data_IF_316014184613
#
_entry.id   IF_316014184613
#
_cell.length_a   1.000
_cell.length_b   1.000
_cell.length_c   1.000
_cell.angle_alpha   90.00
_cell.angle_beta   90.00
_cell.angle_gamma   90.00
#
_symmetry.space_group_name_H-M   'P 1'
#
loop_
_entity.id
_entity.type
_entity.pdbx_description
1 polymer ?
#
# COMPACT_ATOMS: atom_id res chain seq x y z
N UNK A 1 -4.55 -9.93 7.17
CA UNK A 1 -5.30 -8.09 6.69
C UNK A 1 -6.72 -8.23 7.90
N UNK A 2 -6.72 -7.41 8.83
CA UNK A 2 -7.26 -6.87 9.82
C UNK A 2 -7.96 -5.59 8.98
N UNK A 3 -9.00 -5.17 9.99
CA UNK A 3 -9.64 -4.24 9.33
C UNK A 3 -10.65 -3.61 10.31
N UNK A 4 -10.77 -2.59 10.80
CA UNK A 4 -11.51 -2.51 11.94
C UNK A 4 -11.80 -0.61 11.64
N UNK A 5 -13.19 -0.61 11.82
CA UNK A 5 -13.99 0.43 11.47
C UNK A 5 -14.29 1.24 12.92
N UNK A 6 -14.05 2.41 13.27
CA UNK A 6 -14.83 3.07 14.01
C UNK A 6 -15.30 4.57 13.33
N UNK A 7 -16.31 4.54 14.30
CA UNK A 7 -17.59 5.05 13.76
C UNK A 7 -17.00 6.78 14.99
N UNK A 8 -16.93 7.93 14.51
CA UNK A 8 -16.54 9.17 14.61
C UNK A 8 -17.59 10.38 15.02
N UNK A 9 -18.65 10.64 14.01
CA UNK A 9 -19.28 11.17 13.92
C UNK A 9 -20.54 10.26 13.39
N UNK A 10 -22.06 11.22 13.32
CA UNK A 10 -22.94 10.41 12.32
C UNK A 10 -22.57 10.33 11.35
N UNK A 11 -21.27 10.82 10.72
CA UNK A 11 -21.27 10.16 9.27
C UNK A 11 -20.25 9.68 9.10
N UNK A 12 -18.97 9.99 9.47
CA UNK A 12 -17.54 10.18 9.80
C UNK A 12 -17.01 8.72 10.45
N UNK A 13 -16.86 8.01 9.15
CA UNK A 13 -16.05 6.32 9.82
C UNK A 13 -14.77 6.26 9.75
N UNK A 14 -13.75 6.15 10.55
CA UNK A 14 -12.41 6.00 10.58
C UNK A 14 -12.10 4.06 10.58
N UNK A 15 -11.16 3.89 9.14
CA UNK A 15 -11.29 2.92 9.00
C UNK A 15 -9.47 2.59 9.28
N UNK A 16 -9.37 1.43 10.24
CA UNK A 16 -7.79 0.85 10.05
C UNK A 16 -7.57 0.13 9.98
N UNK A 17 -6.80 -0.15 8.86
CA UNK A 17 -5.82 -1.04 8.22
C UNK A 17 -4.88 -1.79 9.26
N UNK A 18 -4.58 -3.34 9.21
CA UNK A 18 -3.81 -3.11 9.75
C UNK A 18 -3.09 -4.79 8.44
N UNK A 19 -1.71 -4.60 7.69
CA UNK A 19 -1.84 -5.49 6.16
C UNK A 19 -0.55 -6.10 6.88
N UNK A 20 -0.55 -7.48 7.30
CA UNK A 20 0.58 -8.19 7.33
C UNK A 20 1.64 -8.31 6.38
N UNK A 21 3.04 -8.78 7.10
CA UNK A 21 3.98 -8.57 5.87
C UNK A 21 3.94 -9.86 5.00
N UNK A 22 3.64 -10.80 5.17
CA UNK A 22 3.49 -11.59 4.21
C UNK A 22 2.96 -11.10 2.43
N UNK A 23 1.90 -9.93 2.99
CA UNK A 23 0.79 -9.40 1.57
C UNK A 23 1.90 -8.56 1.28
N UNK A 24 2.13 -7.75 1.89
CA UNK A 24 3.41 -6.58 2.07
C UNK A 24 4.68 -7.46 1.15
N UNK A 25 5.58 -8.10 1.65
CA UNK A 25 6.29 -8.61 0.51
C UNK A 25 6.03 -9.25 -0.38
N UNK A 26 4.95 -10.16 -0.62
CA UNK A 26 4.34 -10.39 -2.07
C UNK A 26 4.36 -9.42 -3.54
N UNK A 27 3.38 -8.32 -2.78
CA UNK A 27 2.99 -7.34 -3.60
C UNK A 27 4.50 -6.30 -4.01
N UNK A 28 5.45 -6.15 -2.80
CA UNK A 28 6.97 -5.71 -3.26
C UNK A 28 7.75 -6.54 -4.01
N UNK A 29 8.13 -7.42 -3.93
CA UNK A 29 8.59 -8.56 -4.60
C UNK A 29 7.87 -8.37 -6.44
N UNK A 30 6.58 -8.36 -6.13
CA UNK A 30 6.20 -7.93 -7.79
C UNK A 30 6.49 -6.64 -8.33
N UNK A 31 6.53 -6.05 -7.23
CA UNK A 31 6.97 -4.41 -7.86
C UNK A 31 8.48 -4.30 -8.44
N UNK A 32 8.86 -5.28 -7.65
CA UNK A 32 10.66 -4.95 -7.63
C UNK A 32 10.68 -6.11 -9.53
N UNK A 33 9.86 -7.03 -9.41
CA UNK A 33 9.89 -7.92 -10.95
C UNK A 33 8.98 -7.11 -12.16
N UNK A 34 8.27 -5.86 -11.57
CA UNK A 34 8.18 -5.15 -12.91
C UNK A 34 9.30 -4.04 -13.10
N UNK A 35 9.44 -3.31 -11.92
CA UNK A 35 10.89 -2.26 -12.28
C UNK A 35 11.81 -2.89 -12.62
N UNK A 36 12.24 -3.92 -12.14
CA UNK A 36 13.48 -4.59 -13.34
C UNK A 36 13.21 -4.57 -14.49
N UNK A 37 12.18 -4.58 -15.37
CA UNK A 37 11.89 -4.94 -16.87
C UNK A 37 12.13 -3.58 -17.31
N UNK A 38 11.72 -2.43 -16.77
CA UNK A 38 11.54 -1.27 -17.03
C UNK A 38 12.82 -0.35 -16.35
N UNK A 39 13.93 -0.57 -15.42
CA UNK A 39 14.82 0.28 -14.93
C UNK A 39 16.01 0.22 -15.97
N UNK A 40 16.60 1.21 -16.35
CA UNK A 40 18.10 1.24 -16.81
C UNK A 40 19.08 1.67 -15.47
N UNK A 41 19.80 0.94 -15.15
CA UNK A 41 20.71 0.81 -14.75
C UNK A 41 22.54 1.19 -14.70
N UNK A 42 23.26 2.01 -15.04
CA UNK A 42 24.62 2.49 -15.34
C UNK A 42 25.27 1.30 -15.10
N UNK A 43 25.98 0.58 -16.20
CA UNK A 43 26.90 -0.69 -15.98
C UNK A 43 26.11 -1.97 -15.67
N UNK A 44 24.67 -2.12 -15.80
CA UNK A 44 23.86 -3.24 -16.16
C UNK A 44 22.74 -2.87 -17.35
N UNK A 45 22.78 -4.29 -18.17
CA UNK A 45 22.00 -4.49 -19.22
C UNK A 45 20.53 -4.62 -18.57
N UNK A 46 19.68 -3.35 -19.43
CA UNK A 46 18.21 -3.50 -19.37
C UNK A 46 17.82 -4.56 -18.46
N UNK A 47 16.71 -4.73 -17.98
CA UNK A 47 16.17 -6.07 -17.28
C UNK A 47 17.47 -7.20 -16.44
N UNK A 48 18.50 -7.10 -16.60
CA UNK A 48 19.54 -7.61 -16.10
C UNK A 48 20.05 -7.22 -14.40
N UNK A 49 19.45 -5.93 -13.73
CA UNK A 49 20.03 -5.48 -12.56
C UNK A 49 19.88 -6.71 -11.63
N UNK A 50 20.28 -7.28 -10.52
CA UNK A 50 20.28 -7.87 -9.55
C UNK A 50 19.34 -7.04 -8.49
N UNK A 51 18.24 -8.20 -8.01
CA UNK A 51 16.64 -7.02 -7.28
C UNK A 51 17.68 -6.41 -6.12
N UNK A 52 18.77 -6.97 -5.62
CA UNK A 52 19.40 -5.94 -4.61
C UNK A 52 19.43 -4.33 -4.44
N UNK A 53 20.13 -4.42 -5.81
CA UNK A 53 20.40 -2.76 -5.89
C UNK A 53 19.51 -2.15 -6.28
N UNK A 54 18.30 -2.99 -7.52
CA UNK A 54 16.98 -2.28 -7.28
C UNK A 54 15.96 -1.72 -5.76
N UNK A 55 16.19 -2.53 -5.26
CA UNK A 55 15.85 -1.95 -3.67
C UNK A 55 17.05 -1.40 -3.21
N UNK A 56 17.58 -1.06 -2.85
CA UNK A 56 18.43 0.15 -2.90
C UNK A 56 18.46 1.28 -3.11
N UNK A 57 18.44 1.46 -4.56
CA UNK A 57 18.38 2.69 -5.33
C UNK A 57 16.72 3.06 -5.72
N UNK A 58 16.18 2.38 -5.27
CA UNK A 58 14.34 2.64 -5.66
C UNK A 58 13.83 2.43 -4.09
N UNK A 59 14.23 2.21 -3.77
CA UNK A 59 13.58 1.72 -1.95
C UNK A 59 12.25 2.66 -1.97
N UNK A 60 12.69 4.34 -2.07
CA UNK A 60 11.30 4.96 -1.96
C UNK A 60 10.31 4.49 -2.96
N UNK A 61 10.70 4.18 -4.50
CA UNK A 61 10.11 4.17 -5.55
C UNK A 61 8.83 3.13 -5.06
N UNK A 62 9.53 2.25 -4.77
CA UNK A 62 9.00 0.65 -4.59
C UNK A 62 8.03 1.39 -2.78
N UNK A 63 8.28 1.67 -1.98
CA UNK A 63 7.25 2.09 -1.19
C UNK A 63 6.08 2.53 -1.66
N UNK A 64 6.17 3.73 -2.55
CA UNK A 64 5.03 4.67 -2.96
C UNK A 64 4.33 3.83 -4.08
N UNK A 65 5.10 2.92 -5.01
CA UNK A 65 3.89 1.87 -5.73
C UNK A 65 3.27 0.91 -5.11
N UNK A 66 3.74 0.63 -3.80
CA UNK A 66 3.15 -0.34 -2.78
C UNK A 66 1.97 0.06 -2.09
N UNK A 67 1.94 1.58 -1.90
CA UNK A 67 1.07 2.36 -1.28
C UNK A 67 0.24 2.73 -2.31
N UNK A 68 0.42 2.64 -3.15
CA UNK A 68 -0.80 3.15 -4.20
C UNK A 68 -1.64 2.04 -4.59
N UNK A 69 -0.99 0.78 -4.81
CA UNK A 69 -1.64 -0.47 -5.08
C UNK A 69 -3.02 -1.35 -3.98
N UNK A 70 -1.74 -0.60 -2.42
CA UNK A 70 -2.77 -1.46 -1.25
C UNK A 70 -3.82 -0.60 -0.72
N UNK A 71 -3.28 0.74 -0.96
CA UNK A 71 -4.61 1.40 -0.33
C UNK A 71 -6.32 1.76 -0.67
N UNK A 72 -5.92 1.85 -2.27
CA UNK A 72 -7.37 1.30 -2.93
C UNK A 72 -8.08 0.29 -2.82
N UNK A 73 -7.22 -0.82 -2.90
CA UNK A 73 -7.98 -2.15 -2.63
C UNK A 73 -8.53 -2.42 -0.95
N UNK A 74 -7.86 -1.93 -0.47
CA UNK A 74 -7.77 -2.48 1.13
C UNK A 74 -9.00 -1.47 1.33
N UNK A 75 -9.55 0.27 0.86
CA UNK A 75 -10.57 0.73 1.04
C UNK A 75 -11.84 -0.01 0.16
N UNK A 76 -11.98 -0.33 -0.96
CA UNK A 76 -12.65 -1.07 -1.44
C UNK A 76 -13.04 -2.43 -0.79
N UNK A 77 -11.91 -3.54 -0.48
CA UNK A 77 -12.46 -4.07 0.47
C UNK A 77 -13.01 -4.09 1.42
N UNK A 78 -12.70 -2.77 2.62
CA UNK A 78 -13.44 -2.78 3.71
C UNK A 78 -15.10 -1.93 3.44
N UNK A 79 -15.61 -0.93 2.47
CA UNK A 79 -16.30 -0.35 1.96
C UNK A 79 -17.53 -2.00 1.95
N UNK A 80 -16.93 -2.66 1.15
CA UNK A 80 -17.62 -3.47 0.86
C UNK A 80 -18.13 -5.07 1.93
N UNK A 81 -16.79 -4.88 2.67
CA UNK A 81 -17.64 -5.71 3.84
C UNK A 81 -18.27 -4.97 4.65
N UNK A 82 -18.69 -3.49 4.86
CA UNK A 82 -19.32 -2.96 5.65
C UNK A 82 -20.41 -2.26 5.05
N UNK A 83 -20.46 -2.62 4.13
CA UNK A 83 -21.60 -2.14 2.78
C UNK A 83 -21.58 -0.72 2.79
N UNK A 84 -20.88 0.20 3.05
CA UNK A 84 -20.47 1.75 3.70
C UNK A 84 -20.49 2.30 2.02
N UNK A 85 -20.91 3.93 2.04
CA UNK A 85 -21.21 4.15 0.94
C UNK A 85 -21.22 5.55 1.05
N UNK A 86 -19.75 5.93 1.07
CA UNK A 86 -19.44 6.85 1.16
C UNK A 86 -19.87 8.24 0.31
N UNK A 87 -19.44 9.36 0.99
CA UNK A 87 -20.22 10.59 -0.40
C UNK A 87 -19.03 11.39 -0.83
N UNK A 88 -17.73 11.36 0.22
CA UNK A 88 -17.07 11.76 -0.14
C UNK A 88 -15.78 11.18 -0.04
N UNK A 89 -14.50 11.72 -0.83
CA UNK A 89 -13.37 10.91 -1.47
C UNK A 89 -12.60 10.63 -0.15
N UNK A 90 -12.50 9.03 0.57
CA UNK A 90 -11.33 9.25 1.57
C UNK A 90 -10.35 10.44 1.64
N UNK A 91 -10.02 10.53 2.85
CA UNK A 91 -8.83 11.03 3.53
C UNK A 91 -7.88 9.60 4.06
N UNK A 92 -6.55 10.28 3.65
CA UNK A 92 -5.37 9.35 4.05
C UNK A 92 -5.01 9.74 5.72
N UNK A 93 -5.18 9.98 6.65
CA UNK A 93 -4.55 10.41 7.76
C UNK A 93 -3.37 10.09 8.39
N UNK A 94 -3.26 8.44 7.99
CA UNK A 94 -2.08 7.75 8.67
C UNK A 94 -1.40 6.93 7.63
N UNK A 95 -0.32 6.80 7.56
CA UNK A 95 0.36 5.69 7.13
C UNK A 95 1.76 5.56 7.89
N UNK A 96 1.65 4.13 8.38
CA UNK A 96 2.81 3.94 8.97
C UNK A 96 3.46 2.78 8.49
N UNK A 97 4.97 2.36 8.05
CA UNK A 97 5.23 1.15 8.17
C UNK A 97 5.70 0.72 9.48
N UNK A 98 5.62 -0.34 9.80
CA UNK A 98 6.29 -0.77 11.72
C UNK A 98 6.96 -2.45 10.98
N UNK A 99 8.10 -2.57 11.24
CA UNK A 99 8.72 -3.88 10.87
C UNK A 99 8.28 -5.16 10.12
N UNK A 100 7.99 -4.69 8.88
CA UNK A 100 7.42 -5.19 7.45
C UNK A 100 5.44 -5.05 7.59
N UNK A 101 5.07 -4.95 8.54
CA UNK A 101 3.53 -4.41 8.79
C UNK A 101 3.37 -3.28 8.20
N UNK A 102 2.30 -2.84 7.48
CA UNK A 102 1.47 -1.33 6.71
C UNK A 102 0.46 -1.54 7.78
N UNK A 103 0.55 -0.24 9.06
CA UNK A 103 -0.73 0.56 9.43
C UNK A 103 -1.22 1.52 8.26
N UNK A 104 -2.69 1.18 8.02
CA UNK A 104 -3.05 2.78 7.61
C UNK A 104 -4.61 3.17 7.81
N UNK A 105 -4.56 4.50 8.14
CA UNK A 105 -5.84 5.17 9.04
C UNK A 105 -6.50 5.81 7.50
N UNK A 106 -7.71 5.85 7.12
CA UNK A 106 -8.77 6.02 6.26
C UNK A 106 -9.47 6.63 6.92
N UNK A 107 -9.94 8.16 6.49
CA UNK A 107 -11.39 9.18 6.99
C UNK A 107 -12.05 9.05 6.11
N UNK A 108 -13.52 8.92 6.18
CA UNK A 108 -14.09 8.89 5.18
C UNK A 108 -15.71 9.38 5.42
N UNK A 109 -16.16 10.26 4.81
CA UNK A 109 -17.63 10.54 5.53
C UNK A 109 -18.91 10.10 4.12
#
# INVERSE_FOLDING_TARGET
>A
MKIEVKEISELGREINFEIEEEIVNREKERIIKELKKNVEIEGFRKGKVPERIIELRFSSLIKENLLKRIIPDAYLKAIKENNLHPAVDPEIREVKFDDGKLFLKIYTE
#
